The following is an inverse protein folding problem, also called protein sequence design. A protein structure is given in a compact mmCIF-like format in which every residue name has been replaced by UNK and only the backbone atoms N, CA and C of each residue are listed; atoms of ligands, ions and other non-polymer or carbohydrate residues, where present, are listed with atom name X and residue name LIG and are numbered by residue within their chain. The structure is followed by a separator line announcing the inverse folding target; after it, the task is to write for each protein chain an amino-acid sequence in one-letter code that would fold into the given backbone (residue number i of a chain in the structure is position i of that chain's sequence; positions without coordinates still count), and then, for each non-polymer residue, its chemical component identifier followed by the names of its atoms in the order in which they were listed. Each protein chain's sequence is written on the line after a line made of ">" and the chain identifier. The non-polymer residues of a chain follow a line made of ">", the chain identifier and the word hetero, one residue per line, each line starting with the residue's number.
data_IF_313908543696
#
_entry.id   IF_313908543696
#
_cell.length_a   1.000
_cell.length_b   1.000
_cell.length_c   1.000
_cell.angle_alpha   90.00
_cell.angle_beta   90.00
_cell.angle_gamma   90.00
#
_symmetry.space_group_name_H-M   'P 1'
#
loop_
_entity.id
_entity.type
_entity.pdbx_description
1 polymer ?
#
# COMPACT_ATOMS: atom_id res chain seq x y z
N UNK A 1 32.94 -0.84 5.77
CA UNK A 1 31.49 -0.84 5.36
C UNK A 1 30.64 -0.33 6.11
N UNK A 2 30.21 0.96 6.42
CA UNK A 2 29.34 1.37 7.13
C UNK A 2 27.78 0.72 7.07
N UNK A 3 27.16 -0.17 7.58
CA UNK A 3 25.81 -1.05 6.85
C UNK A 3 24.64 0.02 7.59
N UNK A 4 23.65 0.22 6.82
CA UNK A 4 22.90 1.04 7.24
C UNK A 4 21.63 0.40 7.97
N UNK A 5 21.35 0.62 9.15
CA UNK A 5 20.26 -0.32 9.88
C UNK A 5 19.07 0.27 9.31
N UNK A 6 17.83 -0.31 8.60
CA UNK A 6 17.02 -0.33 8.64
C UNK A 6 16.01 -0.11 9.64
N UNK A 7 15.28 0.97 9.57
CA UNK A 7 14.05 1.49 10.40
C UNK A 7 14.29 2.65 11.16
N UNK A 8 14.97 3.69 11.06
CA UNK A 8 15.19 5.23 11.54
C UNK A 8 14.76 6.24 10.59
N UNK A 9 14.09 6.81 11.20
CA UNK A 9 13.28 8.07 10.29
C UNK A 9 14.57 8.51 10.15
N UNK A 10 15.53 8.85 9.08
CA UNK A 10 16.76 9.45 8.60
C UNK A 10 16.65 10.88 8.57
N UNK A 11 15.19 11.40 8.47
CA UNK A 11 15.01 12.94 9.04
C UNK A 11 15.30 13.19 10.31
N UNK A 12 15.07 12.94 11.12
CA UNK A 12 15.21 13.53 13.02
C UNK A 12 16.50 13.24 13.19
N UNK A 13 17.42 12.05 12.46
CA UNK A 13 18.64 11.81 12.64
C UNK A 13 19.87 12.88 12.26
N UNK A 14 19.65 13.65 10.94
CA UNK A 14 19.90 14.32 10.09
C UNK A 14 19.93 15.59 11.23
N UNK A 15 18.44 16.01 11.51
CA UNK A 15 18.63 17.39 12.42
C UNK A 15 19.28 17.39 13.86
N UNK A 16 19.33 16.25 14.52
CA UNK A 16 20.00 16.06 15.70
C UNK A 16 21.71 16.47 15.46
N UNK A 17 22.00 15.64 14.44
CA UNK A 17 23.60 16.37 13.91
C UNK A 17 24.06 17.54 13.75
N UNK A 18 22.92 18.45 13.27
CA UNK A 18 22.96 20.06 12.62
C UNK A 18 23.04 20.52 13.77
N UNK A 19 22.23 20.42 14.58
CA UNK A 19 22.00 21.33 15.91
C UNK A 19 23.27 20.88 16.87
N UNK A 20 23.81 20.08 17.26
CA UNK A 20 25.17 19.85 17.53
C UNK A 20 26.52 20.52 17.17
N UNK A 21 26.66 20.29 15.46
CA UNK A 21 27.61 21.54 15.26
C UNK A 21 28.17 22.21 15.27
N UNK A 22 27.43 23.55 15.78
CA UNK A 22 27.89 24.77 16.27
C UNK A 22 28.82 24.57 17.41
N UNK A 23 28.40 23.91 18.05
CA UNK A 23 28.94 23.51 19.69
C UNK A 23 30.06 23.29 19.55
N UNK A 24 30.46 22.21 18.77
CA UNK A 24 31.93 21.46 18.23
C UNK A 24 32.69 22.75 17.35
N UNK A 25 32.30 23.70 16.87
CA UNK A 25 32.83 24.47 16.08
C UNK A 25 34.02 25.42 16.47
N UNK A 26 33.07 25.91 17.77
CA UNK A 26 33.87 27.09 18.67
C UNK A 26 34.81 26.72 19.23
N UNK A 27 34.85 25.23 19.59
CA UNK A 27 36.25 23.99 20.41
C UNK A 27 37.38 24.27 19.74
N UNK A 28 37.54 24.59 18.41
CA UNK A 28 38.61 23.90 17.23
C UNK A 28 39.45 25.49 17.18
N UNK A 29 40.52 25.72 17.19
CA UNK A 29 41.83 26.64 16.67
C UNK A 29 41.74 27.16 15.12
N UNK A 30 41.91 28.12 14.68
CA UNK A 30 41.47 29.18 13.13
C UNK A 30 42.49 28.46 12.32
N UNK A 31 43.09 27.41 12.38
CA UNK A 31 43.94 26.90 11.48
C UNK A 31 43.39 26.07 10.60
N UNK A 32 42.27 25.50 10.67
CA UNK A 32 41.48 24.47 9.64
C UNK A 32 39.84 25.34 8.91
N UNK A 33 40.49 25.39 7.47
CA UNK A 33 39.05 25.91 6.82
C UNK A 33 37.98 24.46 6.40
N UNK A 34 36.73 24.55 7.23
CA UNK A 34 36.19 23.76 7.17
C UNK A 34 35.14 24.40 6.08
N UNK A 35 35.16 23.63 4.75
CA UNK A 35 34.49 23.70 3.41
C UNK A 35 33.69 22.88 3.39
N UNK A 36 32.46 23.18 3.69
CA UNK A 36 30.99 22.11 3.58
C UNK A 36 31.09 21.51 1.85
N UNK A 37 31.60 20.12 1.78
CA UNK A 37 31.76 19.76 0.10
C UNK A 37 30.94 18.88 -0.30
N UNK A 38 29.87 18.92 0.54
CA UNK A 38 28.45 18.15 0.00
C UNK A 38 27.26 18.50 0.94
N UNK A 39 27.02 19.55 0.34
CA UNK A 39 25.38 19.56 1.51
C UNK A 39 24.59 18.58 0.44
N UNK A 40 23.76 17.41 0.86
CA UNK A 40 23.29 16.32 0.08
C UNK A 40 21.91 17.30 0.70
N UNK A 41 21.94 18.07 1.64
CA UNK A 41 20.39 18.36 2.34
C UNK A 41 19.41 19.30 1.31
N UNK A 42 19.91 20.21 0.17
CA UNK A 42 19.24 20.62 -0.36
C UNK A 42 18.61 19.39 -1.71
N UNK A 43 19.05 18.55 -1.94
CA UNK A 43 19.06 17.76 -2.73
C UNK A 43 18.02 16.82 -2.10
N UNK A 44 17.76 16.17 -0.67
CA UNK A 44 17.05 15.47 0.03
C UNK A 44 15.44 16.56 0.01
N UNK A 45 15.51 17.61 -0.05
CA UNK A 45 14.72 18.69 -0.15
C UNK A 45 14.08 18.60 -1.19
N UNK A 46 14.53 18.70 -2.27
CA UNK A 46 14.56 18.82 -3.53
C UNK A 46 13.33 17.44 -3.59
N UNK A 47 13.84 16.20 -3.25
CA UNK A 47 13.28 14.87 -3.42
C UNK A 47 12.12 14.92 -2.43
N UNK A 48 11.84 15.52 -1.12
CA UNK A 48 10.39 15.62 -0.66
C UNK A 48 9.96 16.35 -1.61
N UNK A 49 9.67 17.61 -1.81
CA UNK A 49 9.26 18.29 -2.90
C UNK A 49 8.55 17.36 -3.98
N UNK A 50 9.41 17.17 -4.62
CA UNK A 50 9.22 16.40 -5.83
C UNK A 50 8.37 14.90 -4.97
N UNK A 51 8.70 14.26 -4.15
CA UNK A 51 8.09 13.24 -3.75
C UNK A 51 6.36 13.81 -3.70
N UNK A 52 5.96 14.76 -3.20
CA UNK A 52 4.55 16.02 -2.39
C UNK A 52 3.80 15.30 -3.92
N UNK A 53 4.49 16.32 -4.63
CA UNK A 53 3.82 16.40 -5.95
C UNK A 53 3.50 14.99 -6.69
N UNK A 54 4.42 14.47 -6.83
CA UNK A 54 4.20 13.23 -7.41
C UNK A 54 2.97 12.57 -6.98
N UNK A 55 3.08 11.75 -5.40
CA UNK A 55 1.90 12.02 -4.12
C UNK A 55 0.40 12.30 -4.67
N UNK A 56 0.74 13.62 -4.80
CA UNK A 56 -1.12 14.48 -5.17
C UNK A 56 -0.82 13.64 -6.63
N UNK A 57 -0.31 13.75 -7.52
CA UNK A 57 -0.46 13.32 -8.61
C UNK A 57 -1.26 11.50 -8.61
N UNK A 58 -0.19 10.97 -8.02
CA UNK A 58 -1.26 10.20 -8.32
C UNK A 58 -2.40 9.67 -6.98
N UNK A 59 -2.73 9.83 -6.18
CA UNK A 59 -3.70 10.36 -5.48
C UNK A 59 -5.08 11.20 -6.94
N UNK A 60 -4.61 11.94 -7.50
CA UNK A 60 -5.43 12.56 -8.70
C UNK A 60 -5.88 11.86 -10.10
N UNK A 61 -4.51 10.88 -10.18
CA UNK A 61 -5.04 9.59 -11.23
C UNK A 61 -5.50 8.68 -10.84
N UNK A 62 -5.55 8.29 -9.44
CA UNK A 62 -6.63 7.30 -8.91
C UNK A 62 -8.41 7.89 -9.49
N UNK A 63 -8.49 8.56 -8.46
CA UNK A 63 -9.58 9.68 -8.62
C UNK A 63 -10.21 9.20 -9.63
N UNK A 64 -9.48 10.03 -10.82
CA UNK A 64 -9.87 9.97 -12.07
C UNK A 64 -10.07 8.44 -12.88
N UNK A 65 -9.08 8.10 -13.07
CA UNK A 65 -9.22 6.39 -13.54
C UNK A 65 -10.56 5.79 -12.89
N UNK A 66 -10.72 6.16 -11.76
CA UNK A 66 -12.21 5.44 -11.02
C UNK A 66 -13.19 5.87 -11.51
N UNK A 67 -13.21 7.60 -11.86
CA UNK A 67 -14.57 8.29 -12.21
C UNK A 67 -14.77 7.87 -13.46
N UNK A 68 -13.80 7.95 -14.40
CA UNK A 68 -13.69 7.49 -16.02
C UNK A 68 -14.80 5.69 -16.21
N UNK A 69 -14.22 4.85 -15.24
CA UNK A 69 -15.12 3.60 -14.98
C UNK A 69 -16.66 3.15 -15.13
N UNK A 70 -17.08 4.31 -14.45
CA UNK A 70 -18.67 4.13 -14.15
C UNK A 70 -19.23 5.11 -14.22
N UNK A 71 -19.37 6.01 -14.69
CA UNK A 71 -19.91 7.44 -15.39
C UNK A 71 -21.51 6.99 -14.15
N UNK A 72 -21.16 7.12 -12.97
CA UNK A 72 -22.44 7.29 -11.86
C UNK A 72 -21.52 7.11 -10.49
N UNK A 73 -21.66 8.54 -9.58
CA UNK A 73 -20.54 8.76 -8.70
C UNK A 73 -20.71 8.01 -7.70
N UNK A 74 -22.05 7.31 -7.11
CA UNK A 74 -21.81 6.72 -5.71
C UNK A 74 -21.81 5.34 -5.78
N UNK A 75 -21.86 4.71 -6.68
CA UNK A 75 -21.38 3.19 -7.19
C UNK A 75 -19.85 3.16 -7.49
N UNK A 76 -19.11 4.31 -8.07
CA UNK A 76 -17.69 4.92 -8.21
C UNK A 76 -16.63 4.83 -6.77
N UNK A 77 -17.78 5.74 -5.87
CA UNK A 77 -17.08 6.00 -4.75
C UNK A 77 -16.28 5.00 -3.65
N UNK A 78 -17.23 3.59 -3.64
CA UNK A 78 -17.42 2.41 -2.61
C UNK A 78 -16.23 2.17 -2.85
N UNK A 79 -15.92 1.04 -4.07
CA UNK A 79 -14.54 0.48 -4.44
C UNK A 79 -13.42 1.41 -4.92
N UNK A 80 -13.46 2.72 -4.44
CA UNK A 80 -12.54 3.80 -5.11
C UNK A 80 -12.08 3.95 -3.43
N UNK A 81 -12.57 3.83 -2.19
CA UNK A 81 -12.49 4.18 -0.66
C UNK A 81 -11.69 2.84 -0.14
N UNK A 82 -12.89 1.36 -0.50
CA UNK A 82 -12.73 0.53 0.03
C UNK A 82 -10.82 -0.05 -0.32
N UNK A 83 -10.40 0.39 -1.40
CA UNK A 83 -9.13 -0.07 -2.35
C UNK A 83 -8.28 0.56 -1.25
N UNK A 84 -7.92 1.58 -1.29
CA UNK A 84 -6.88 2.50 -0.28
C UNK A 84 -6.66 1.80 1.25
N UNK A 85 -8.04 1.93 1.39
CA UNK A 85 -8.33 1.87 3.21
C UNK A 85 -7.94 0.22 3.31
N UNK A 86 -8.12 -0.63 2.64
CA UNK A 86 -7.86 -2.29 2.39
C UNK A 86 -5.96 -2.06 2.44
N UNK A 87 -5.57 -1.72 1.49
CA UNK A 87 -3.92 -1.49 1.36
C UNK A 87 -3.07 -1.06 2.46
N UNK A 88 -3.99 0.33 3.08
CA UNK A 88 -3.32 0.90 4.69
C UNK A 88 -3.45 -0.22 5.45
N UNK A 89 -4.80 -1.08 5.48
CA UNK A 89 -4.81 -2.09 6.71
C UNK A 89 -4.36 -3.11 6.60
N UNK A 90 -3.24 -3.64 5.26
CA UNK A 90 -2.44 -4.47 5.34
C UNK A 90 -1.07 -4.22 5.56
N UNK A 91 -0.53 -3.15 5.20
CA UNK A 91 0.54 -2.47 5.42
C UNK A 91 0.65 -2.47 7.16
N UNK A 92 -0.80 -1.89 7.79
CA UNK A 92 -0.60 -2.05 9.46
C UNK A 92 0.04 -3.45 9.64
N UNK A 93 -1.06 -4.65 9.45
CA UNK A 93 -0.53 -5.53 9.93
C UNK A 93 0.32 -5.82 9.91
N UNK A 94 1.02 -5.81 8.58
CA UNK A 94 2.60 -6.18 7.76
C UNK A 94 3.51 -5.51 9.03
N UNK A 95 3.25 -4.00 9.44
CA UNK A 95 4.44 -4.17 10.89
C UNK A 95 4.09 -4.14 11.79
N UNK A 96 3.24 -4.75 11.92
CA UNK A 96 2.79 -5.84 13.30
C UNK A 96 3.17 -6.84 13.46
N UNK A 97 3.34 -7.41 11.92
CA UNK A 97 4.36 -8.69 12.23
C UNK A 97 5.74 -8.55 11.92
N UNK A 98 6.52 -7.54 11.50
CA UNK A 98 7.22 -7.62 11.21
C UNK A 98 7.90 -7.86 10.25
N UNK A 99 6.92 -7.77 8.81
CA UNK A 99 7.26 -8.32 7.74
C UNK A 99 7.71 -7.24 6.96
N UNK A 100 8.78 -7.42 5.90
CA UNK A 100 9.63 -6.35 5.28
C UNK A 100 8.74 -6.81 3.71
N UNK A 101 8.85 -5.05 3.40
CA UNK A 101 8.27 -5.38 1.74
C UNK A 101 9.76 -5.16 0.72
N UNK A 102 9.16 -6.21 0.07
CA UNK A 102 9.87 -7.05 -0.96
C UNK A 102 9.06 -7.15 -2.23
N UNK A 103 10.06 -7.90 -3.32
CA UNK A 103 9.26 -7.86 -4.51
C UNK A 103 8.12 -8.90 -4.33
N UNK A 104 8.15 -10.00 -3.88
CA UNK A 104 7.31 -10.84 -3.50
C UNK A 104 5.98 -10.67 -2.77
N UNK A 105 6.04 -9.45 -1.59
CA UNK A 105 5.16 -9.11 -1.77
C UNK A 105 4.69 -7.59 -1.62
N UNK A 106 5.33 -6.92 -2.79
CA UNK A 106 4.72 -6.21 -4.09
C UNK A 106 3.61 -6.92 -4.94
N UNK A 107 4.03 -8.18 -5.20
CA UNK A 107 3.32 -9.35 -6.15
C UNK A 107 2.09 -9.36 -5.70
N UNK A 108 1.85 -10.18 -4.74
CA UNK A 108 1.13 -10.30 -3.40
C UNK A 108 0.39 -9.43 -3.71
N UNK A 109 0.48 -8.38 -3.14
CA UNK A 109 -0.53 -7.18 -2.96
C UNK A 109 -1.32 -6.53 -4.41
N UNK A 110 -0.22 -6.59 -5.42
CA UNK A 110 -1.38 -6.90 -6.63
C UNK A 110 -1.98 -7.25 -7.17
N UNK A 111 -2.14 -9.20 -6.58
CA UNK A 111 -3.31 -9.81 -6.38
C UNK A 111 -3.92 -9.99 -5.96
N UNK A 112 -3.92 -9.48 -4.42
CA UNK A 112 -4.75 -9.08 -3.34
C UNK A 112 -5.61 -7.88 -3.76
N UNK A 113 -5.55 -7.37 -4.00
CA UNK A 113 -5.96 -5.69 -4.70
C UNK A 113 -7.12 -6.26 -5.53
N UNK A 114 -6.57 -6.99 -6.35
CA UNK A 114 -7.70 -7.40 -7.45
C UNK A 114 -8.66 -8.14 -6.70
N UNK A 115 -8.48 -8.97 -6.00
CA UNK A 115 -9.66 -9.73 -5.31
C UNK A 115 -10.61 -8.58 -4.62
N UNK A 116 -9.95 -7.90 -3.72
CA UNK A 116 -10.58 -7.01 -2.67
C UNK A 116 -11.65 -6.12 -3.42
N UNK A 117 -11.57 -5.66 -4.54
CA UNK A 117 -11.43 -4.69 -5.99
C UNK A 117 -12.30 -5.78 -6.27
N UNK A 118 -12.70 -6.83 -6.72
CA UNK A 118 -13.95 -7.64 -7.25
C UNK A 118 -15.10 -7.78 -6.71
N UNK A 119 -14.71 -8.11 -5.08
CA UNK A 119 -15.77 -8.24 -4.25
C UNK A 119 -16.60 -7.20 -4.24
N UNK A 120 -15.67 -5.85 -4.05
CA UNK A 120 -16.65 -4.16 -3.86
C UNK A 120 -17.23 -4.46 -4.75
N UNK A 121 -16.80 -4.19 -6.36
CA UNK A 121 -17.81 -4.45 -7.19
C UNK A 121 -19.02 -5.01 -7.08
N UNK A 122 -18.74 -6.53 -7.25
CA UNK A 122 -20.03 -7.37 -7.36
C UNK A 122 -21.16 -6.76 -6.19
N UNK A 123 -20.84 -6.48 -4.96
CA UNK A 123 -21.54 -6.44 -4.10
C UNK A 123 -22.12 -4.93 -4.99
N UNK A 124 -21.76 -3.53 -5.32
CA UNK A 124 -22.13 -2.45 -5.61
C UNK A 124 -23.23 -2.77 -6.99
N UNK A 125 -23.17 -3.90 -8.11
CA UNK A 125 -23.31 -4.32 -9.42
C UNK A 125 -24.86 -4.87 -8.47
N UNK A 126 -24.82 -5.56 -7.22
CA UNK A 126 -26.40 -5.72 -7.17
C UNK A 126 -26.93 -4.96 -6.42
N UNK A 127 -26.54 -4.20 -5.80
CA UNK A 127 -27.70 -3.02 -5.29
C UNK A 127 -27.87 -2.28 -6.67
N UNK A 128 -26.71 -2.15 -7.29
CA UNK A 128 -27.21 -0.73 -8.56
C UNK A 128 -28.40 -1.51 -9.05
N UNK A 129 -28.25 -2.87 -9.59
CA UNK A 129 -29.74 -3.43 -10.12
C UNK A 129 -30.78 -3.21 -9.10
N UNK A 130 -31.01 -3.20 -8.26
CA UNK A 130 -32.51 -3.28 -7.26
C UNK A 130 -32.50 -1.54 -7.58
N UNK A 131 -31.62 -0.62 -7.25
CA UNK A 131 -32.00 0.80 -7.64
C UNK A 131 -32.75 1.05 -9.34
N UNK A 132 -32.24 0.67 -9.86
CA UNK A 132 -32.18 0.55 -10.95
C UNK A 132 -34.04 0.04 -11.50
N UNK A 133 -34.60 -1.20 -10.72
CA UNK A 133 -35.36 -1.47 -10.44
C UNK A 133 -36.89 -0.76 -9.39
N UNK A 134 -36.35 0.30 -9.11
CA UNK A 134 -36.99 1.26 -8.34
C UNK A 134 -36.94 1.23 -7.10
N UNK A 135 -36.24 0.06 -6.27
CA UNK A 135 -35.97 -0.13 -4.76
C UNK A 135 -35.68 1.37 -4.01
N UNK A 136 -36.02 1.94 -3.13
CA UNK A 136 -35.08 2.83 -2.33
C UNK A 136 -33.48 2.57 -1.98
N UNK A 137 -32.80 3.17 -2.14
CA UNK A 137 -31.00 2.84 -1.87
C UNK A 137 -30.72 2.13 -0.50
N UNK A 138 -31.57 2.17 0.76
CA UNK A 138 -31.22 1.70 1.73
C UNK A 138 -32.27 -0.15 1.65
N UNK A 139 -33.30 -0.31 1.37
CA UNK A 139 -33.92 -1.47 1.40
C UNK A 139 -33.01 -2.27 -0.31
N UNK A 140 -32.65 -1.09 -1.32
CA UNK A 140 -31.55 -2.02 -2.37
C UNK A 140 -30.68 -2.42 -1.43
N UNK A 141 -29.84 -1.89 -1.16
CA UNK A 141 -28.59 -2.48 0.14
C UNK A 141 -28.89 -3.39 0.83
N UNK A 142 -29.74 -3.35 1.49
CA UNK A 142 -30.26 -4.56 2.73
C UNK A 142 -30.59 -5.60 1.87
N UNK A 143 -31.51 -5.72 0.95
CA UNK A 143 -31.34 -6.83 -0.25
C UNK A 143 -30.21 -7.17 -1.35
N UNK A 144 -29.58 -6.63 -1.73
CA UNK A 144 -28.84 -6.68 -2.20
C UNK A 144 -27.59 -7.44 -1.47
N UNK A 145 -27.27 -7.06 -0.61
CA UNK A 145 -26.40 -7.76 0.56
C UNK A 145 -26.85 -8.98 1.12
N UNK A 146 -28.30 -9.36 1.20
CA UNK A 146 -28.40 -10.50 1.89
C UNK A 146 -28.52 -11.77 1.04
N UNK A 147 -28.47 -11.21 -0.06
CA UNK A 147 -28.26 -12.51 -1.51
C UNK A 147 -27.25 -12.57 -1.93
N UNK A 148 -25.88 -11.79 -1.87
CA UNK A 148 -24.66 -12.32 -2.56
C UNK A 148 -23.90 -12.19 -1.46
N UNK A 149 -24.00 -11.56 0.11
CA UNK A 149 -23.35 -11.78 1.03
C UNK A 149 -22.95 -13.51 1.52
N UNK A 150 -23.79 -14.05 1.44
CA UNK A 150 -23.21 -15.52 1.68
C UNK A 150 -22.21 -16.11 0.78
N UNK A 151 -22.60 -16.14 -0.73
CA UNK A 151 -21.47 -15.92 -1.75
C UNK A 151 -20.31 -15.78 -1.51
N UNK A 152 -20.18 -14.25 -1.27
CA UNK A 152 -18.77 -13.43 -1.10
C UNK A 152 -18.10 -13.97 0.21
N UNK A 153 -18.77 -14.16 1.40
CA UNK A 153 -17.96 -15.12 2.46
C UNK A 153 -17.77 -16.24 2.37
N UNK A 154 -18.17 -17.15 1.07
CA UNK A 154 -17.81 -18.86 0.34
C UNK A 154 -16.88 -18.38 -0.06
N UNK A 155 -16.94 -17.40 -1.11
CA UNK A 155 -15.91 -17.31 -1.64
C UNK A 155 -14.81 -17.06 -0.80
N UNK A 156 -14.48 -16.01 -0.55
CA UNK A 156 -13.11 -15.09 0.47
C UNK A 156 -13.07 -16.73 1.61
N UNK A 157 -13.44 -17.52 1.76
CA UNK A 157 -12.74 -18.21 3.11
C UNK A 157 -12.50 -19.45 2.22
N UNK A 158 -12.94 -19.94 0.60
CA UNK A 158 -12.23 -20.65 -0.34
C UNK A 158 -11.18 -20.20 -0.74
N UNK A 159 -10.73 -18.94 -0.70
CA UNK A 159 -10.15 -18.50 -1.41
C UNK A 159 -8.71 -18.29 -0.08
N UNK A 160 -8.91 -18.27 1.23
CA UNK A 160 -8.19 -18.15 2.26
C UNK A 160 -7.69 -19.67 2.60
N UNK A 161 -8.43 -20.57 2.08
CA UNK A 161 -7.95 -21.85 2.83
C UNK A 161 -7.20 -22.59 1.29
N UNK A 162 -7.64 -22.02 0.24
CA UNK A 162 -6.04 -22.18 -0.82
C UNK A 162 -4.83 -21.46 -0.41
N UNK A 163 -4.96 -19.98 -0.15
CA UNK A 163 -4.00 -19.87 0.26
C UNK A 163 -3.09 -20.13 1.47
N UNK A 164 -3.69 -20.88 2.71
CA UNK A 164 -3.40 -21.62 3.77
C UNK A 164 -2.64 -22.88 2.87
N UNK A 165 -3.55 -23.29 2.58
CA UNK A 165 -2.85 -24.44 2.15
C UNK A 165 -1.54 -24.62 0.75
N UNK A 166 -1.69 -23.32 0.29
CA UNK A 166 -0.11 -22.87 -0.88
C UNK A 166 0.82 -22.65 0.22
N UNK A 167 0.50 -22.08 1.60
CA UNK A 167 1.53 -21.41 2.32
C UNK A 167 2.41 -22.86 2.89
N UNK A 168 1.26 -23.84 3.51
CA UNK A 168 1.83 -24.81 4.59
C UNK A 168 2.66 -25.63 3.72
N UNK A 169 2.13 -25.67 2.03
CA UNK A 169 2.87 -26.55 0.94
C UNK A 169 3.88 -26.39 0.77
N UNK A 170 4.31 -24.49 0.46
CA UNK A 170 5.81 -24.08 0.24
C UNK A 170 6.61 -24.25 1.39
N UNK A 171 6.00 -24.15 3.12
CA UNK A 171 7.07 -24.22 3.73
C UNK A 171 7.17 -25.88 4.22
N UNK A 172 6.74 -26.32 3.73
CA UNK A 172 7.36 -28.32 4.18
C UNK A 172 8.29 -28.86 2.73
N UNK A 173 7.82 -28.46 1.64
CA UNK A 173 8.59 -28.23 0.42
C UNK A 173 10.21 -28.00 0.48
N UNK A 174 10.70 -27.11 1.87
CA UNK A 174 11.63 -26.37 1.55
C UNK A 174 11.88 -25.78 0.40
N UNK A 175 11.26 -25.49 -0.29
CA UNK A 175 11.63 -24.28 -1.75
C UNK A 175 11.47 -23.09 -1.27
N UNK A 176 11.67 -22.41 -0.11
CA UNK A 176 11.93 -20.94 0.20
C UNK A 176 13.11 -20.26 -0.72
N UNK A 177 13.47 -20.44 -1.46
CA UNK A 177 14.39 -19.95 -2.36
C UNK A 177 13.66 -19.69 -3.99
N UNK A 178 14.25 -19.01 -5.09
CA UNK A 178 14.09 -18.26 -6.02
C UNK A 178 13.90 -18.93 -7.24
N UNK A 179 13.53 -20.14 -6.98
CA UNK A 179 14.13 -21.23 -8.16
C UNK A 179 12.45 -21.81 -9.32
N UNK A 180 11.46 -21.38 -8.65
CA UNK A 180 10.10 -21.75 -9.18
C UNK A 180 10.29 -21.04 -10.41
N UNK A 181 10.67 -20.04 -10.77
CA UNK A 181 10.80 -19.08 -12.09
C UNK A 181 11.89 -19.90 -13.24
N UNK A 182 12.71 -20.79 -12.90
CA UNK A 182 13.39 -21.63 -13.96
C UNK A 182 12.89 -22.88 -13.81
N UNK A 183 11.88 -23.36 -12.97
CA UNK A 183 11.26 -24.65 -13.42
C UNK A 183 9.94 -24.99 -14.23
N UNK A 184 9.96 -23.72 -14.99
CA UNK A 184 8.43 -23.32 -15.98
C UNK A 184 9.11 -22.71 -17.28
N UNK A 185 10.55 -23.22 -17.51
CA UNK A 185 11.09 -22.74 -18.94
C UNK A 185 11.27 -24.23 -19.71
#
# INVERSE_FOLDING_TARGET
>A
MFQRQPGANIISTADSIRQMLPQLTESLPKSVKVTVLSDRTTNIRASVDDTQFELMMAIALVVMIIYLFLRNIPATIIPGVAVPLSLIGTFAVMVFLDFSINNLTLMALTIATGFVVDDAIVVIENISRYIEKGEKPLAAALKGAGEIGFTIISLTFSLIAVLIHCCLWAISSGDCSANLLLRWR
#
